data_IF_928166321255
#
_entry.id   IF_928166321255
#
_cell.length_a   1.000
_cell.length_b   1.000
_cell.length_c   1.000
_cell.angle_alpha   90.00
_cell.angle_beta   90.00
_cell.angle_gamma   90.00
#
_symmetry.space_group_name_H-M   'P 1'
#
loop_
_entity.id
_entity.type
_entity.pdbx_description
1 polymer ?
#
# COMPACT_ATOMS: atom_id res chain seq x y z
N UNK A 1 3.54 2.24 -9.54
CA UNK A 1 4.55 2.90 -9.87
C UNK A 1 5.33 3.07 -10.95
N UNK A 2 5.78 3.75 -11.86
CA UNK A 2 6.35 3.80 -13.35
C UNK A 2 7.34 2.86 -13.45
N UNK A 3 7.90 2.51 -14.56
CA UNK A 3 9.27 1.32 -14.84
C UNK A 3 10.46 2.62 -14.51
N UNK A 4 11.53 1.72 -13.59
CA UNK A 4 12.84 2.65 -13.32
C UNK A 4 12.51 3.58 -12.24
N UNK A 5 11.34 3.25 -11.57
CA UNK A 5 11.01 3.92 -10.20
C UNK A 5 10.68 2.99 -9.17
N UNK A 6 10.78 3.54 -7.84
CA UNK A 6 11.45 2.54 -6.86
C UNK A 6 10.22 3.19 -5.75
N UNK A 7 9.56 2.02 -4.91
CA UNK A 7 8.68 2.65 -3.81
C UNK A 7 9.02 3.71 -2.52
N UNK A 8 10.84 3.94 -2.82
CA UNK A 8 10.96 4.70 -1.90
C UNK A 8 11.24 6.05 -2.73
N UNK A 9 11.15 6.30 -3.49
CA UNK A 9 10.93 7.97 -4.54
C UNK A 9 9.70 8.02 -3.89
N UNK A 10 8.52 7.38 -4.39
CA UNK A 10 7.34 7.68 -4.16
C UNK A 10 7.04 7.91 -2.55
N UNK A 11 6.93 7.33 -1.31
CA UNK A 11 7.21 7.23 0.06
C UNK A 11 8.07 8.18 0.25
N UNK A 12 9.33 8.98 -0.31
CA UNK A 12 9.67 10.27 -0.20
C UNK A 12 9.04 11.56 -0.28
N UNK A 13 8.07 11.38 -1.51
CA UNK A 13 7.35 12.32 -1.74
C UNK A 13 5.70 12.80 -1.00
N UNK A 14 5.71 11.42 -0.52
CA UNK A 14 4.10 11.42 0.42
C UNK A 14 4.57 11.98 1.57
N UNK A 15 4.36 13.12 2.47
CA UNK A 15 4.66 14.14 3.24
C UNK A 15 3.66 14.09 3.98
N UNK A 16 2.30 13.43 4.19
CA UNK A 16 1.11 13.71 4.77
C UNK A 16 1.16 12.00 5.72
N UNK A 17 1.83 11.24 4.77
CA UNK A 17 1.97 9.61 5.79
C UNK A 17 2.64 9.68 6.79
N UNK A 18 2.39 8.84 8.00
CA UNK A 18 2.38 8.96 9.26
C UNK A 18 3.20 7.75 9.85
N UNK A 19 3.77 6.98 8.69
CA UNK A 19 4.66 6.02 9.28
C UNK A 19 6.21 6.40 9.45
N UNK A 20 6.35 7.10 8.99
CA UNK A 20 8.35 7.31 8.37
C UNK A 20 8.94 7.38 10.34
N UNK A 21 7.97 8.36 11.24
CA UNK A 21 9.05 8.26 12.10
C UNK A 21 9.13 6.90 12.84
N UNK A 22 7.91 5.93 12.73
CA UNK A 22 8.26 4.73 13.59
C UNK A 22 8.73 3.65 12.73
N UNK A 23 9.65 3.55 11.27
CA UNK A 23 10.81 2.48 11.07
C UNK A 23 12.17 2.55 11.83
N UNK A 24 11.94 1.28 12.25
CA UNK A 24 13.07 1.29 12.59
C UNK A 24 13.95 0.32 11.77
N UNK A 25 15.23 0.53 11.68
CA UNK A 25 16.32 -0.23 10.52
C UNK A 25 17.35 -1.09 10.92
N UNK A 26 17.39 -2.25 10.27
CA UNK A 26 18.38 -2.93 11.09
C UNK A 26 19.50 -3.63 9.85
N UNK A 27 20.38 -2.34 9.55
CA UNK A 27 22.01 -2.08 9.07
C UNK A 27 22.18 -3.90 8.72
N UNK A 28 22.54 -4.88 9.28
CA UNK A 28 23.13 -5.87 9.63
C UNK A 28 22.45 -7.18 8.86
N UNK A 29 20.62 -6.92 8.67
CA UNK A 29 20.02 -7.95 8.21
C UNK A 29 19.31 -7.30 6.82
N UNK A 30 19.61 -5.94 6.24
CA UNK A 30 19.43 -5.27 5.28
C UNK A 30 17.51 -5.12 5.47
N UNK A 31 17.14 -5.21 6.63
CA UNK A 31 16.07 -5.01 6.85
C UNK A 31 15.51 -3.46 7.70
N UNK A 32 14.28 -3.56 7.58
CA UNK A 32 13.04 -2.83 8.38
C UNK A 32 12.37 -3.18 8.82
N UNK A 33 11.62 -2.68 10.36
CA UNK A 33 9.91 -3.02 10.61
C UNK A 33 9.66 -1.76 11.08
N UNK A 34 8.20 -1.85 11.58
CA UNK A 34 7.24 -0.80 11.67
C UNK A 34 7.41 -0.68 12.97
N UNK A 35 7.49 0.09 13.89
CA UNK A 35 6.89 -0.14 15.37
C UNK A 35 5.94 -0.36 15.31
N UNK A 36 5.49 -1.68 16.85
CA UNK A 36 3.95 -1.68 16.97
C UNK A 36 3.00 -0.60 17.28
N UNK A 37 3.27 0.65 17.69
CA UNK A 37 2.52 2.11 18.74
C UNK A 37 2.23 2.28 17.10
N UNK A 38 2.49 2.45 16.22
CA UNK A 38 1.54 3.03 15.12
C UNK A 38 1.17 2.23 14.15
N UNK A 39 0.87 0.99 14.56
CA UNK A 39 0.04 -0.13 13.38
C UNK A 39 -1.47 0.55 13.28
N UNK A 40 -2.11 0.73 15.05
CA UNK A 40 -3.19 1.02 14.83
C UNK A 40 -3.78 2.59 14.09
N UNK A 41 -2.99 3.48 14.03
CA UNK A 41 -2.93 4.47 13.78
C UNK A 41 -2.81 4.53 12.11
N UNK A 42 -1.66 3.92 11.50
CA UNK A 42 -1.25 3.88 10.77
C UNK A 42 -1.93 2.83 9.41
N UNK A 43 -2.74 2.03 9.88
CA UNK A 43 -2.11 0.82 8.82
C UNK A 43 -4.30 0.17 9.34
N UNK A 44 -4.59 -0.05 10.54
CA UNK A 44 -5.69 -0.49 11.00
C UNK A 44 -7.02 0.63 12.08
N UNK A 45 -6.70 1.62 11.60
CA UNK A 45 -7.70 2.85 12.10
C UNK A 45 -8.91 2.60 12.67
N UNK A 46 -9.62 2.10 11.59
CA UNK A 46 -10.64 2.02 11.42
C UNK A 46 -11.04 0.24 11.43
N UNK A 47 -10.35 -0.55 11.93
CA UNK A 47 -10.33 -1.79 12.52
C UNK A 47 -11.15 -2.12 13.72
N UNK A 48 -11.42 -3.15 13.79
CA UNK A 48 -11.29 -3.97 15.25
C UNK A 48 -9.92 -3.62 16.20
N UNK A 49 -10.08 -3.56 17.47
CA UNK A 49 -8.83 -3.91 18.12
C UNK A 49 -8.22 -5.13 17.88
N UNK A 50 -9.16 -6.04 17.87
CA UNK A 50 -8.33 -7.44 17.66
C UNK A 50 -7.65 -7.72 16.49
N UNK A 51 -7.72 -7.04 15.45
CA UNK A 51 -6.95 -6.83 14.12
C UNK A 51 -5.45 -6.38 14.18
N UNK A 52 -5.53 -5.27 15.16
CA UNK A 52 -3.95 -4.67 15.71
C UNK A 52 -3.27 -5.95 16.26
N UNK A 53 -3.66 -6.40 17.65
CA UNK A 53 -3.18 -7.09 18.42
C UNK A 53 -2.45 -8.47 17.70
N UNK A 54 -3.43 -8.92 16.12
CA UNK A 54 -2.71 -9.89 15.49
C UNK A 54 -2.07 -9.48 14.92
N UNK A 55 -1.72 -8.05 14.13
CA UNK A 55 -0.96 -7.63 13.08
C UNK A 55 0.67 -7.65 14.10
N UNK A 56 0.66 -7.10 15.68
CA UNK A 56 1.43 -7.22 16.44
C UNK A 56 2.15 -8.52 16.64
N UNK A 57 1.37 -9.69 16.19
CA UNK A 57 1.93 -10.88 16.57
C UNK A 57 2.89 -11.76 15.60
N UNK A 58 2.20 -11.01 13.79
CA UNK A 58 2.50 -11.64 12.50
C UNK A 58 3.55 -10.99 11.76
N UNK A 59 3.47 -9.12 12.06
CA UNK A 59 4.58 -8.67 10.98
C UNK A 59 5.89 -8.66 11.52
N UNK A 60 6.36 -8.49 11.00
CA UNK A 60 7.88 -9.02 10.85
C UNK A 60 8.81 -8.11 10.18
N UNK A 61 10.24 -8.35 9.74
CA UNK A 61 10.79 -7.66 9.06
C UNK A 61 10.61 -7.37 7.23
N UNK A 62 10.63 -6.57 7.10
CA UNK A 62 10.33 -6.33 5.26
C UNK A 62 12.32 -6.10 4.73
N UNK A 63 12.35 -6.60 3.82
CA UNK A 63 13.95 -6.41 3.31
C UNK A 63 14.05 -4.86 2.61
N UNK A 64 15.06 -4.15 2.77
CA UNK A 64 14.67 -3.14 2.10
C UNK A 64 15.14 -2.82 0.79
N UNK A 65 15.57 -3.98 0.22
CA UNK A 65 15.41 -4.34 -1.71
C UNK A 65 14.55 -4.36 -1.78
N UNK A 66 13.21 -4.70 -1.45
CA UNK A 66 11.90 -4.13 -2.04
C UNK A 66 11.30 -3.12 -2.32
N UNK A 67 12.12 -2.40 -1.39
CA UNK A 67 11.43 -0.58 -1.53
C UNK A 67 12.50 0.56 -2.69
N UNK A 68 13.77 -0.21 -2.53
CA UNK A 68 14.79 0.27 -3.03
C UNK A 68 15.45 0.23 -4.45
N UNK A 69 14.41 -1.07 -4.92
CA UNK A 69 15.01 -1.67 -6.56
C UNK A 69 14.12 -1.21 -7.23
N UNK A 70 14.45 -0.72 -8.53
CA UNK A 70 13.65 0.24 -9.80
C UNK A 70 13.04 -1.40 -10.25
N UNK A 71 11.68 -1.19 -10.36
CA UNK A 71 10.54 -2.16 -11.11
C UNK A 71 11.21 -1.87 -12.47
N UNK A 72 11.57 -2.92 -12.82
CA UNK A 72 11.43 -3.32 -14.57
C UNK A 72 10.39 -3.76 -15.43
N UNK A 73 9.98 -3.14 -15.92
CA UNK A 73 8.44 -3.20 -16.58
C UNK A 73 8.54 -3.04 -17.84
N UNK A 74 7.38 -3.71 -18.61
CA UNK A 74 7.63 -3.97 -20.27
C UNK A 74 6.35 -3.74 -20.66
N UNK A 75 6.31 -3.02 -21.88
CA UNK A 75 4.68 -2.85 -22.60
C UNK A 75 4.27 -3.92 -22.67
N UNK A 76 5.09 -5.31 -23.39
CA UNK A 76 4.62 -6.60 -23.83
C UNK A 76 4.29 -7.37 -22.67
N UNK A 77 4.45 -7.12 -21.06
CA UNK A 77 4.48 -7.97 -20.05
C UNK A 77 3.52 -6.74 -19.09
N UNK A 78 3.95 -6.04 -18.32
CA UNK A 78 2.87 -5.45 -17.92
C UNK A 78 2.01 -4.74 -18.70
N UNK A 79 2.24 -4.12 -19.51
CA UNK A 79 1.83 -2.94 -20.08
C UNK A 79 0.83 -3.41 -21.04
N UNK A 80 0.28 -5.03 -21.20
CA UNK A 80 -0.46 -5.64 -21.86
C UNK A 80 -1.57 -6.27 -20.66
N UNK A 81 -1.45 -5.76 -19.24
CA UNK A 81 -2.22 -6.69 -18.55
C UNK A 81 -3.36 -5.36 -18.10
N UNK A 82 -4.39 -5.32 -18.47
CA UNK A 82 -6.04 -4.84 -18.38
C UNK A 82 -4.87 -4.43 -16.54
N UNK A 83 -5.19 -3.10 -16.16
CA UNK A 83 -5.12 -2.81 -14.59
C UNK A 83 -6.11 -1.81 -13.96
N UNK A 84 -6.62 -1.64 -12.46
CA UNK A 84 -7.80 -1.43 -11.89
C UNK A 84 -7.32 -1.52 -10.28
N UNK A 85 -7.27 -0.06 -9.97
CA UNK A 85 -6.78 0.52 -8.99
C UNK A 85 -7.79 0.82 -7.80
N UNK A 86 -7.35 0.51 -6.74
CA UNK A 86 -9.01 0.85 -5.80
C UNK A 86 -8.07 1.47 -4.74
N UNK A 87 -8.67 2.99 -4.44
CA UNK A 87 -8.14 3.94 -3.68
C UNK A 87 -8.86 4.24 -2.21
N UNK A 88 -7.60 3.47 -1.38
CA UNK A 88 -8.13 3.88 -0.12
C UNK A 88 -8.54 5.34 1.00
N UNK A 89 -9.66 6.05 0.78
CA UNK A 89 -9.58 7.35 0.66
C UNK A 89 -9.20 7.67 2.18
N UNK A 90 -8.95 7.11 3.28
CA UNK A 90 -8.51 6.92 4.47
C UNK A 90 -7.48 6.56 4.83
N UNK A 91 -6.50 6.13 3.63
CA UNK A 91 -5.29 5.32 4.16
C UNK A 91 -3.82 6.33 4.77
N UNK A 92 -3.60 6.13 5.69
CA UNK A 92 -2.77 7.21 6.15
C UNK A 92 -1.45 6.32 6.21
N UNK A 93 -1.10 5.42 5.84
CA UNK A 93 -0.07 5.12 5.49
C UNK A 93 0.78 5.25 3.88
N UNK A 94 -0.38 5.20 2.99
CA UNK A 94 -0.23 5.38 1.68
C UNK A 94 -0.51 6.40 1.45
N UNK A 95 -1.00 7.41 1.85
CA UNK A 95 -1.62 8.66 1.86
C UNK A 95 -2.55 8.35 -0.20
N UNK A 96 -4.00 9.46 0.12
CA UNK A 96 -4.70 9.55 -1.42
C UNK A 96 -3.84 10.42 -1.77
N UNK A 97 -2.93 11.30 -1.54
CA UNK A 97 -2.20 12.17 -2.87
C UNK A 97 -1.03 11.51 -3.24
N UNK A 98 -0.13 10.13 -2.59
CA UNK A 98 0.77 9.33 -2.94
C UNK A 98 0.02 8.46 -4.19
N UNK A 99 -1.25 8.00 -3.21
CA UNK A 99 -2.35 6.60 -4.64
C UNK A 99 -2.01 7.49 -5.92
N UNK A 100 -2.90 8.56 -5.70
CA UNK A 100 -3.43 9.20 -7.27
C UNK A 100 -2.19 9.72 -7.69
N UNK A 101 -1.41 9.77 -7.21
CA UNK A 101 0.04 9.94 -7.99
C UNK A 101 0.55 8.91 -8.51
N UNK A 102 0.29 7.61 -7.76
CA UNK A 102 0.53 6.76 -8.72
C UNK A 102 -0.04 5.86 -10.14
N UNK A 103 -1.11 6.08 -9.57
CA UNK A 103 -2.48 5.72 -10.80
C UNK A 103 -2.31 6.44 -11.63
N UNK A 104 -1.97 7.86 -11.25
CA UNK A 104 -1.63 9.02 -12.94
C UNK A 104 -0.91 8.69 -13.54
N UNK A 105 0.38 8.24 -12.88
CA UNK A 105 1.65 7.91 -13.47
C UNK A 105 1.84 6.76 -14.28
N UNK A 106 0.85 5.80 -13.44
CA UNK A 106 0.96 4.61 -14.32
C UNK A 106 -0.63 4.25 -14.66
N UNK A 107 -1.24 4.69 -15.48
CA UNK A 107 -3.11 4.71 -16.40
C UNK A 107 -3.40 3.24 -15.61
N UNK A 108 -4.49 3.10 -15.50
CA UNK A 108 -5.76 2.34 -14.62
C UNK A 108 -6.17 2.27 -15.82
N UNK A 109 -7.42 1.19 -16.38
CA UNK A 109 -8.59 1.21 -16.53
C UNK A 109 -9.44 2.22 -15.81
N UNK A 110 -9.90 1.72 -14.70
CA UNK A 110 -10.57 2.41 -14.11
C UNK A 110 -10.08 2.22 -12.65
N UNK A 111 -10.22 2.97 -12.00
CA UNK A 111 -9.62 3.33 -10.45
C UNK A 111 -11.43 3.15 -9.68
N UNK A 112 -11.71 2.83 -8.77
CA UNK A 112 -12.45 2.28 -7.55
C UNK A 112 -11.73 3.27 -6.44
N UNK A 113 -12.95 3.75 -5.46
CA UNK A 113 -12.87 4.28 -3.38
C UNK A 113 -13.28 3.40 -3.25
N UNK A 114 -12.98 2.91 -1.96
CA UNK A 114 -13.07 2.60 -0.67
C UNK A 114 -13.19 3.71 0.26
N UNK A 115 -13.82 3.99 0.97
CA UNK A 115 -13.87 4.97 2.49
C UNK A 115 -13.33 3.80 3.51
N UNK A 116 -11.89 3.66 3.40
CA UNK A 116 -11.19 2.95 4.68
C UNK A 116 -9.82 3.29 4.85
N UNK A 117 -8.75 2.52 5.60
CA UNK A 117 -7.82 2.59 5.91
C UNK A 117 -6.75 1.92 4.72
N UNK A 118 -5.72 1.87 5.55
CA UNK A 118 -5.02 1.07 4.65
C UNK A 118 -5.54 -0.74 3.77
N UNK A 119 -6.06 -0.55 5.22
CA UNK A 119 -6.25 -2.37 4.83
C UNK A 119 -7.75 -2.85 4.68
N UNK A 120 -8.26 -2.61 3.83
CA UNK A 120 -9.50 -2.25 3.08
C UNK A 120 -10.20 -4.28 3.05
N UNK A 121 -9.30 -4.81 3.10
CA UNK A 121 -9.36 -6.72 3.55
C UNK A 121 -10.15 -6.81 4.84
N UNK A 122 -9.76 -5.87 5.55
CA UNK A 122 -10.26 -6.40 7.24
C UNK A 122 -11.43 -5.29 7.61
N UNK A 123 -11.67 -3.89 7.24
CA UNK A 123 -12.14 -3.26 7.35
C UNK A 123 -13.36 -3.38 6.90
N UNK A 124 -13.56 -3.73 5.57
CA UNK A 124 -14.52 -3.26 4.02
C UNK A 124 -14.40 -4.42 3.38
N UNK A 125 -14.43 -5.72 3.83
CA UNK A 125 -14.08 -6.96 3.45
C UNK A 125 -15.15 -7.27 2.20
N UNK A 126 -16.97 -6.76 2.38
CA UNK A 126 -17.39 -7.01 1.45
C UNK A 126 -17.51 -6.36 0.03
N UNK A 127 -17.28 -5.13 0.40
CA UNK A 127 -17.73 -4.14 -0.32
C UNK A 127 -15.74 -4.56 -1.86
N UNK A 128 -14.67 -4.69 -0.94
CA UNK A 128 -13.71 -5.07 -1.16
C UNK A 128 -14.03 -6.33 -2.51
N UNK A 129 -14.74 -7.18 -1.99
CA UNK A 129 -15.54 -8.51 -2.88
C UNK A 129 -16.31 -8.13 -3.97
N UNK A 130 -16.71 -7.04 -3.71
CA UNK A 130 -17.79 -6.65 -4.46
C UNK A 130 -17.22 -6.10 -5.70
N UNK A 131 -16.06 -4.93 -5.63
CA UNK A 131 -15.48 -4.77 -6.53
C UNK A 131 -14.65 -5.84 -6.95
N UNK A 132 -13.62 -6.74 -6.94
CA UNK A 132 -13.09 -7.60 -7.51
C UNK A 132 -14.25 -8.65 -8.17
N UNK A 133 -15.46 -8.99 -7.80
CA UNK A 133 -16.37 -9.57 -8.83
C UNK A 133 -16.73 -8.56 -9.63
N UNK A 134 -16.82 -7.50 -9.34
CA UNK A 134 -16.98 -6.22 -11.11
C UNK A 134 -16.21 -6.80 -11.79
N UNK A 135 -14.37 -6.54 -11.85
CA UNK A 135 -13.45 -6.44 -12.31
C UNK A 135 -13.46 -7.74 -12.64
N UNK A 136 -13.59 -9.19 -12.22
CA UNK A 136 -13.97 -9.85 -13.33
C UNK A 136 -14.62 -10.80 -14.04
N UNK A 137 -15.60 -9.99 -14.05
CA UNK A 137 -16.76 -9.43 -15.12
C UNK A 137 -16.41 -9.17 -16.32
N UNK A 138 -15.53 -7.76 -16.36
CA UNK A 138 -15.19 -7.29 -17.42
C UNK A 138 -14.20 -7.88 -18.74
#
# INVERSE_FOLDING_TARGET
IPHGKTQAEYSALDTQGVLKPFVTRYPELQAHTLQPEIYKEGLYHDCDDDITQMAKMILSHEPVATGITPLQLTDENFGSIPRYYIECTEDRAVTPFIQQKMYTETPCNKVYKINTSHSPFFSRPQELCDIFFEIAAL
#
